data_IF_636931142842
#
_entry.id   IF_636931142842
#
_cell.length_a   1.000
_cell.length_b   1.000
_cell.length_c   1.000
_cell.angle_alpha   90.00
_cell.angle_beta   90.00
_cell.angle_gamma   90.00
#
_symmetry.space_group_name_H-M   'P 1'
#
loop_
_entity.id
_entity.type
_entity.pdbx_description
1 polymer ?
#
# COMPACT_ATOMS: atom_id res chain seq x y z
N UNK A 1 -1.98 2.71 -1.55
CA UNK A 1 -1.95 1.83 0.50
C UNK A 1 -3.28 1.54 0.02
N UNK A 2 -3.00 0.32 1.11
CA UNK A 2 -4.18 -0.98 1.39
C UNK A 2 -4.47 -0.81 2.77
N UNK A 3 -5.79 -1.09 3.07
CA UNK A 3 -5.90 -1.31 4.28
C UNK A 3 -6.94 -3.16 4.65
N UNK A 4 -6.22 -3.58 5.38
CA UNK A 4 -7.67 -4.71 5.79
C UNK A 4 -8.52 -4.83 7.04
N UNK A 5 -9.32 -4.90 7.13
CA UNK A 5 -10.43 -4.88 8.27
C UNK A 5 -10.61 -6.61 8.76
N UNK A 6 -10.92 -6.94 9.99
CA UNK A 6 -11.37 -7.82 10.12
C UNK A 6 -11.82 -7.62 11.69
N UNK A 7 -12.38 -8.88 12.21
CA UNK A 7 -13.77 -8.53 13.27
C UNK A 7 -13.00 -9.70 14.04
N UNK A 8 -12.90 -9.53 14.85
CA UNK A 8 -12.49 -10.45 16.01
C UNK A 8 -13.51 -11.31 16.42
N UNK A 9 -13.60 -12.50 17.32
CA UNK A 9 -14.08 -13.67 17.91
C UNK A 9 -15.87 -12.42 18.60
N UNK A 10 -15.05 -11.63 19.46
CA UNK A 10 -15.55 -10.44 20.79
C UNK A 10 -16.18 -9.50 19.41
N UNK A 11 -15.63 -9.59 18.98
CA UNK A 11 -16.52 -8.29 18.05
C UNK A 11 -15.94 -7.30 17.81
N UNK A 12 -14.74 -7.42 17.89
CA UNK A 12 -14.15 -5.84 17.78
C UNK A 12 -13.45 -5.82 16.12
N UNK A 13 -13.47 -4.46 15.56
CA UNK A 13 -12.79 -4.45 14.62
C UNK A 13 -11.44 -4.12 14.53
N UNK A 14 -10.59 -5.18 13.64
CA UNK A 14 -8.95 -4.75 14.17
C UNK A 14 -8.79 -4.13 12.60
N UNK A 15 -7.95 -3.47 12.31
CA UNK A 15 -7.16 -2.61 11.06
C UNK A 15 -6.05 -2.73 10.85
N UNK A 16 -5.33 -3.29 9.70
CA UNK A 16 -4.37 -3.30 9.24
C UNK A 16 -3.80 -3.08 8.17
N UNK A 17 -2.25 -2.29 7.90
CA UNK A 17 -2.13 -1.35 6.86
C UNK A 17 -1.20 -2.51 6.61
N UNK A 18 -1.50 -2.92 5.27
CA UNK A 18 -0.64 -3.83 4.64
C UNK A 18 0.34 -3.74 3.17
N UNK A 19 0.13 -2.18 3.47
CA UNK A 19 0.80 -2.39 2.39
C UNK A 19 1.82 -1.33 2.31
N UNK A 20 1.99 -0.13 2.08
CA UNK A 20 3.67 1.01 2.80
C UNK A 20 3.32 0.81 3.92
N UNK A 21 4.18 0.84 5.26
CA UNK A 21 4.12 0.80 6.41
C UNK A 21 4.18 1.74 7.27
N UNK A 22 5.19 2.93 6.67
CA UNK A 22 4.89 4.44 6.62
C UNK A 22 5.66 4.92 5.17
N UNK A 23 5.75 6.15 4.69
CA UNK A 23 6.61 6.56 4.15
C UNK A 23 7.25 7.73 4.97
N UNK A 24 8.84 8.04 3.83
CA UNK A 24 9.58 9.22 4.31
C UNK A 24 9.52 10.60 3.20
N UNK A 25 9.77 11.41 3.21
CA UNK A 25 10.23 12.74 2.80
C UNK A 25 11.59 13.11 2.71
N UNK A 26 12.41 13.29 1.80
CA UNK A 26 13.53 13.73 1.41
C UNK A 26 13.36 14.93 0.14
N UNK A 27 12.43 15.11 -0.68
CA UNK A 27 12.28 16.35 -1.24
C UNK A 27 11.21 17.66 -0.82
N UNK A 28 11.61 18.66 -0.86
CA UNK A 28 11.39 19.92 -0.20
C UNK A 28 9.60 20.21 -0.25
N UNK A 29 9.41 19.94 -2.07
CA UNK A 29 8.40 20.37 -3.04
C UNK A 29 7.56 19.45 -1.70
N UNK A 30 7.64 18.17 -1.93
CA UNK A 30 6.62 17.10 -1.43
C UNK A 30 6.64 17.16 0.15
N UNK A 31 7.25 17.89 0.69
CA UNK A 31 7.46 18.36 2.15
C UNK A 31 6.65 18.93 2.21
N UNK A 32 6.02 20.02 1.61
CA UNK A 32 5.35 21.14 1.90
C UNK A 32 3.89 20.49 1.81
N UNK A 33 3.55 19.51 0.62
CA UNK A 33 2.52 19.21 0.76
C UNK A 33 2.39 17.90 1.67
N UNK A 34 3.18 17.62 2.58
CA UNK A 34 2.91 16.32 3.49
C UNK A 34 2.64 17.26 4.43
N UNK A 35 3.13 18.59 4.43
CA UNK A 35 2.73 19.79 6.01
C UNK A 35 0.87 19.84 5.71
N UNK A 36 0.99 20.30 4.65
CA UNK A 36 -0.70 20.07 4.71
C UNK A 36 -1.42 19.14 4.64
N UNK A 37 -0.99 18.02 4.30
CA UNK A 37 -1.72 17.02 4.59
C UNK A 37 -1.68 16.63 5.93
N UNK A 38 -0.65 17.15 7.06
CA UNK A 38 -0.96 17.31 8.43
C UNK A 38 -1.55 18.29 9.17
N UNK A 39 -1.26 19.37 8.10
CA UNK A 39 -2.48 20.78 9.03
C UNK A 39 -3.71 19.92 8.73
N UNK A 40 -3.82 19.03 7.93
CA UNK A 40 -5.83 18.87 7.42
C UNK A 40 -5.89 17.21 8.18
N UNK A 41 -4.53 16.98 9.03
CA UNK A 41 -5.49 15.70 10.27
C UNK A 41 -5.14 14.10 9.15
N UNK A 42 -4.80 14.55 7.69
CA UNK A 42 -4.46 13.09 7.17
C UNK A 42 -4.00 12.17 7.09
N UNK A 43 -2.29 12.79 7.75
CA UNK A 43 -1.16 12.32 8.08
C UNK A 43 -0.61 12.82 9.26
N UNK A 44 -0.21 11.86 10.10
CA UNK A 44 0.79 11.95 11.26
C UNK A 44 2.34 11.89 11.28
N UNK A 45 3.00 12.35 11.75
CA UNK A 45 4.62 11.50 12.65
C UNK A 45 4.20 10.02 13.51
N UNK A 46 4.83 9.21 13.10
CA UNK A 46 4.46 8.23 13.83
C UNK A 46 6.33 7.98 14.34
N UNK A 47 5.87 8.73 16.06
CA UNK A 47 6.80 8.52 16.80
C UNK A 47 7.43 7.54 17.39
N UNK A 48 8.16 6.45 16.94
CA UNK A 48 8.00 5.13 17.64
C UNK A 48 9.47 4.52 17.54
N UNK A 49 10.28 3.65 19.00
CA UNK A 49 11.10 2.96 18.30
C UNK A 49 11.12 2.06 17.52
N UNK A 50 12.21 2.19 16.29
CA UNK A 50 12.88 0.94 15.51
C UNK A 50 13.47 0.79 15.69
N UNK A 51 14.05 -0.93 15.17
CA UNK A 51 14.99 -1.54 14.91
C UNK A 51 15.29 -2.78 14.11
N UNK A 52 16.22 -3.51 14.48
CA UNK A 52 16.06 -4.92 13.44
C UNK A 52 16.59 -6.15 14.37
N UNK A 53 15.86 -6.80 14.02
CA UNK A 53 15.82 -8.21 14.66
C UNK A 53 16.99 -9.36 13.83
N UNK A 54 17.85 -9.48 14.43
CA UNK A 54 19.13 -10.33 14.19
C UNK A 54 19.05 -11.84 14.47
N UNK A 55 18.43 -12.27 13.16
CA UNK A 55 18.43 -13.80 13.17
C UNK A 55 19.15 -14.62 13.75
N UNK A 56 20.75 -14.31 13.78
CA UNK A 56 22.09 -15.28 14.40
C UNK A 56 21.90 -15.26 15.93
N UNK A 57 22.02 -13.98 16.50
CA UNK A 57 22.09 -13.79 17.68
C UNK A 57 20.73 -13.87 18.55
N UNK A 58 19.62 -13.63 18.13
CA UNK A 58 17.84 -13.61 18.46
C UNK A 58 17.65 -12.70 19.04
N UNK A 59 18.04 -11.23 18.94
CA UNK A 59 18.34 -10.06 19.95
C UNK A 59 18.04 -9.04 18.97
N UNK A 60 17.37 -7.92 19.35
CA UNK A 60 16.95 -6.50 18.89
C UNK A 60 18.78 -6.27 18.48
N UNK A 61 18.34 -5.51 17.49
CA UNK A 61 19.75 -4.67 17.85
C UNK A 61 19.47 -3.23 16.58
N UNK A 62 20.54 -2.44 16.80
CA UNK A 62 20.09 -1.25 16.17
C UNK A 62 18.97 -0.54 16.48
N UNK A 63 18.59 -0.37 17.55
CA UNK A 63 17.20 0.55 17.65
C UNK A 63 17.13 1.64 18.30
N UNK A 64 16.79 2.75 17.70
CA UNK A 64 16.46 4.27 16.63
C UNK A 64 15.90 4.67 17.65
N UNK A 65 15.82 5.80 18.44
CA UNK A 65 14.22 6.64 19.20
C UNK A 65 14.21 7.13 18.39
N UNK A 66 14.85 7.79 17.32
CA UNK A 66 14.24 8.91 16.45
C UNK A 66 15.48 8.97 14.91
N UNK A 67 15.29 8.42 13.96
CA UNK A 67 15.67 8.36 13.18
C UNK A 67 16.24 9.39 12.60
N UNK A 68 16.88 10.48 11.72
CA UNK A 68 17.48 11.66 10.77
C UNK A 68 15.97 12.01 10.05
N UNK A 69 15.33 10.96 9.44
CA UNK A 69 14.44 11.16 8.83
C UNK A 69 12.61 10.57 9.40
N UNK A 70 11.88 11.98 9.55
CA UNK A 70 10.64 11.74 9.92
C UNK A 70 9.84 10.59 9.07
N UNK A 71 8.70 10.03 10.04
CA UNK A 71 8.38 8.63 9.12
C UNK A 71 6.73 9.00 9.51
N UNK A 72 6.03 9.01 7.93
CA UNK A 72 4.60 9.49 8.28
C UNK A 72 3.57 8.35 8.21
N UNK A 73 2.57 8.15 8.48
CA UNK A 73 1.36 7.50 8.14
C UNK A 73 0.24 8.11 8.28
N UNK A 74 -0.55 7.83 6.96
CA UNK A 74 -2.17 8.27 6.73
C UNK A 74 -2.63 8.16 8.05
N UNK A 75 -4.01 8.89 8.35
CA UNK A 75 -4.79 8.70 9.67
C UNK A 75 -6.37 8.85 9.48
N UNK A 76 -7.05 8.13 9.65
CA UNK A 76 -6.72 6.78 10.99
C UNK A 76 -6.32 5.75 9.90
N UNK A 77 -6.42 5.75 8.94
CA UNK A 77 -5.52 4.40 7.95
C UNK A 77 -4.69 5.48 6.93
N UNK A 78 -3.93 4.44 7.15
CA UNK A 78 -2.82 4.65 5.58
C UNK A 78 -3.55 4.87 4.23
N UNK A 79 -4.43 4.63 3.90
CA UNK A 79 -5.73 4.86 2.71
C UNK A 79 -5.91 6.52 2.90
N UNK A 80 -6.03 7.17 4.15
CA UNK A 80 -6.48 8.23 4.18
C UNK A 80 -6.33 9.22 3.38
N UNK A 81 -5.04 9.68 3.17
CA UNK A 81 -4.30 10.49 1.69
C UNK A 81 -5.98 10.31 0.19
N UNK A 82 -5.49 9.18 -0.22
CA UNK A 82 -6.11 8.20 -1.32
C UNK A 82 -7.63 9.35 -1.21
N UNK A 83 -8.22 8.78 -0.12
CA UNK A 83 -9.61 8.93 0.49
C UNK A 83 -10.14 10.53 -0.05
N UNK A 84 -8.97 11.60 0.92
CA UNK A 84 -9.49 12.32 0.36
C UNK A 84 -9.16 13.25 -0.75
N UNK A 85 -8.08 12.41 -1.55
CA UNK A 85 -7.71 12.88 -2.95
C UNK A 85 -9.52 12.84 -3.50
N UNK A 86 -10.00 11.44 -3.43
CA UNK A 86 -11.11 11.17 -3.94
C UNK A 86 -12.28 11.88 -3.92
N UNK A 87 -12.25 13.01 -2.48
CA UNK A 87 -13.43 13.63 -2.64
C UNK A 87 -13.31 15.10 -3.01
N UNK A 88 -12.26 15.62 -3.20
CA UNK A 88 -11.67 16.85 -4.54
C UNK A 88 -12.92 17.06 -5.08
N UNK A 89 -12.94 18.57 -5.16
CA UNK A 89 -14.04 19.13 -5.91
C UNK A 89 -13.78 19.24 -7.59
N UNK A 90 -14.75 18.36 -8.01
CA UNK A 90 -14.43 17.84 -9.89
C UNK A 90 -14.01 16.56 -9.83
N UNK A 91 -13.38 16.33 -8.25
CA UNK A 91 -12.93 14.48 -8.69
C UNK A 91 -14.57 13.51 -8.60
N UNK A 92 -14.70 12.92 -9.49
CA UNK A 92 -15.95 11.91 -9.71
C UNK A 92 -15.00 10.02 -9.68
N UNK A 93 -15.24 9.99 -8.45
CA UNK A 93 -14.45 7.94 -7.85
C UNK A 93 -15.35 7.08 -8.51
N UNK A 94 -14.80 6.18 -9.36
CA UNK A 94 -15.48 4.87 -9.64
C UNK A 94 -14.71 3.44 -8.72
N UNK A 95 -15.82 2.52 -8.23
CA UNK A 95 -15.20 1.63 -7.61
C UNK A 95 -15.51 0.46 -8.00
N UNK A 96 -15.02 -0.83 -7.54
CA UNK A 96 -15.58 -1.98 -8.53
C UNK A 96 -15.36 -2.02 -9.82
N UNK A 97 -15.04 -0.92 -10.69
CA UNK A 97 -14.85 -0.89 -12.42
C UNK A 97 -13.42 -1.49 -12.62
N UNK A 98 -13.62 -2.30 -13.36
CA UNK A 98 -12.02 -2.80 -14.11
C UNK A 98 -11.51 -1.82 -15.07
N UNK A 99 -10.64 -1.19 -15.43
CA UNK A 99 -10.85 -1.01 -17.17
C UNK A 99 -10.00 -1.87 -18.14
N UNK A 100 -10.63 -2.37 -18.79
CA UNK A 100 -10.54 -3.26 -20.07
C UNK A 100 -9.90 -2.77 -21.34
N UNK A 101 -10.29 -1.48 -21.91
CA UNK A 101 -9.82 -0.97 -22.93
C UNK A 101 -9.57 0.75 -23.32
N UNK A 102 -8.44 1.20 -23.47
CA UNK A 102 -8.33 2.48 -24.01
C UNK A 102 -8.64 2.20 -25.62
N UNK A 103 -9.42 3.49 -26.11
CA UNK A 103 -9.12 3.71 -27.69
C UNK A 103 -9.40 5.27 -28.24
N UNK A 104 -8.37 5.21 -29.22
CA UNK A 104 -8.56 6.47 -29.71
C UNK A 104 -9.65 7.11 -30.79
N UNK A 105 -10.26 7.95 -30.54
CA UNK A 105 -11.69 7.94 -31.05
C UNK A 105 -11.34 9.29 -32.31
N UNK A 106 -10.38 8.73 -33.52
CA UNK A 106 -9.90 10.06 -34.50
C UNK A 106 -10.95 11.16 -35.01
N UNK A 107 -12.32 10.41 -35.20
CA UNK A 107 -13.02 11.27 -35.66
C UNK A 107 -13.63 12.35 -34.82
N UNK A 108 -13.77 11.99 -33.07
CA UNK A 108 -14.00 12.98 -32.27
C UNK A 108 -12.97 13.48 -31.90
N UNK A 109 -11.73 13.26 -31.58
CA UNK A 109 -10.29 13.74 -31.01
C UNK A 109 -10.73 12.97 -29.19
N UNK A 110 -11.19 12.05 -29.36
CA UNK A 110 -11.57 12.04 -27.47
C UNK A 110 -11.08 10.39 -27.83
N UNK A 111 -10.57 10.10 -25.95
CA UNK A 111 -10.54 8.87 -25.87
C UNK A 111 -11.59 8.27 -25.37
N UNK A 112 -12.06 6.77 -25.84
CA UNK A 112 -12.99 5.69 -25.13
C UNK A 112 -12.59 4.79 -24.37
N UNK A 113 -12.78 4.91 -23.30
CA UNK A 113 -12.68 3.86 -21.84
C UNK A 113 -13.65 3.18 -22.15
N UNK A 114 -13.81 1.49 -22.19
CA UNK A 114 -14.37 0.23 -21.57
C UNK A 114 -13.79 -0.45 -20.54
N UNK A 115 -15.03 -0.95 -19.59
CA UNK A 115 -14.55 -1.57 -18.69
C UNK A 115 -14.28 -3.17 -19.22
N UNK A 116 -13.76 -4.31 -17.91
CA UNK A 116 -13.52 -5.63 -18.51
C UNK A 116 -14.97 -6.21 -18.01
N UNK A 117 -16.55 -5.30 -18.66
CA UNK A 117 -17.27 -6.22 -18.90
C UNK A 117 -17.56 -5.41 -20.15
N UNK A 118 -16.77 -4.95 -20.74
CA UNK A 118 -17.77 -4.15 -22.37
C UNK A 118 -18.21 -3.24 -22.09
N UNK A 119 -18.70 -2.94 -21.08
CA UNK A 119 -18.93 -1.44 -20.94
C UNK A 119 -18.64 -0.63 -20.97
N UNK A 120 -19.24 1.04 -21.56
CA UNK A 120 -18.88 2.29 -21.81
C UNK A 120 -18.48 2.80 -20.75
N UNK A 121 -17.19 3.10 -20.15
CA UNK A 121 -16.94 4.14 -18.90
C UNK A 121 -16.79 5.52 -19.05
N UNK A 122 -16.83 6.20 -20.13
CA UNK A 122 -17.26 7.31 -20.65
C UNK A 122 -16.21 7.32 -22.39
N UNK A 123 -16.32 8.98 -22.28
CA UNK A 123 -15.43 9.52 -23.31
C UNK A 123 -14.73 10.75 -22.61
N UNK A 124 -13.35 10.52 -23.34
CA UNK A 124 -12.51 11.35 -22.39
C UNK A 124 -11.43 12.45 -23.47
N UNK A 125 -11.04 14.00 -22.89
CA UNK A 125 -9.63 14.52 -23.79
C UNK A 125 -8.66 13.86 -23.40
N UNK A 126 -8.58 13.36 -22.61
CA UNK A 126 -7.07 12.59 -22.07
C UNK A 126 -7.47 11.68 -21.20
N UNK A 127 -6.18 10.75 -21.13
CA UNK A 127 -6.05 9.85 -20.36
C UNK A 127 -5.02 9.70 -19.59
N UNK A 128 -4.37 9.43 -18.10
CA UNK A 128 -3.65 8.85 -17.19
C UNK A 128 -3.49 7.90 -16.69
N UNK A 129 -2.37 7.04 -17.17
CA UNK A 129 -2.70 5.55 -16.76
C UNK A 129 -1.69 5.76 -15.57
N UNK A 130 -1.85 5.69 -14.11
CA UNK A 130 -1.19 5.54 -13.19
C UNK A 130 -0.40 4.09 -12.93
N UNK A 131 -1.16 3.14 -13.32
CA UNK A 131 -0.71 1.17 -12.94
C UNK A 131 -0.34 0.75 -13.87
N UNK A 132 1.13 -0.18 -13.70
CA UNK A 132 1.80 -1.14 -14.58
C UNK A 132 1.26 -2.05 -15.49
N UNK A 133 -0.56 -2.48 -14.89
CA UNK A 133 -0.73 -3.36 -15.42
C UNK A 133 -1.78 -2.51 -16.20
N UNK A 134 -1.98 -1.60 -17.03
CA UNK A 134 -2.25 -1.06 -18.07
C UNK A 134 -1.59 -1.45 -19.50
N UNK A 135 -0.28 -2.01 -18.94
CA UNK A 135 0.45 -2.64 -20.22
C UNK A 135 1.30 -4.11 -19.60
N UNK A 136 1.04 -4.46 -18.71
CA UNK A 136 1.94 -5.49 -18.62
C UNK A 136 1.05 -6.91 -18.60
N UNK A 137 1.69 -8.18 -19.38
CA UNK A 137 1.50 -9.00 -19.62
C UNK A 137 0.71 -9.78 -18.14
N UNK A 138 0.93 -9.68 -17.13
CA UNK A 138 0.60 -10.00 -15.64
C UNK A 138 -1.10 -9.49 -16.12
N UNK A 139 -1.58 -8.54 -16.18
CA UNK A 139 -2.85 -8.23 -16.60
C UNK A 139 -3.41 -9.37 -17.24
N UNK A 140 -2.84 -10.07 -18.57
CA UNK A 140 -3.32 -11.10 -19.02
C UNK A 140 -3.87 -12.43 -18.13
N UNK A 141 -2.44 -13.09 -17.58
CA UNK A 141 -2.58 -13.95 -16.41
C UNK A 141 -3.90 -13.77 -15.46
N UNK A 142 -3.96 -12.51 -15.00
CA UNK A 142 -4.94 -12.64 -14.16
C UNK A 142 -6.38 -12.01 -14.72
N UNK A 143 -6.52 -12.00 -15.48
CA UNK A 143 -8.17 -11.46 -16.50
C UNK A 143 -8.30 -12.47 -17.75
N UNK A 144 -7.10 -13.35 -17.93
CA UNK A 144 -7.53 -13.52 -19.38
C UNK A 144 -7.31 -12.81 -20.77
N UNK A 145 -7.15 -11.51 -20.54
CA UNK A 145 -7.46 -10.24 -21.48
C UNK A 145 -6.28 -9.65 -22.30
N UNK A 146 -5.85 -9.38 -22.97
CA UNK A 146 -4.66 -8.64 -23.61
C UNK A 146 -4.72 -7.23 -22.79
N UNK A 147 -3.67 -6.66 -22.29
CA UNK A 147 -3.44 -5.20 -21.10
C UNK A 147 -4.79 -4.60 -22.10
N UNK A 148 -5.07 -3.06 -21.06
CA UNK A 148 -5.76 -2.02 -21.28
C UNK A 148 -5.40 -1.15 -22.30
N UNK A 149 -4.12 -0.91 -22.46
CA UNK A 149 -3.03 -0.15 -23.21
C UNK A 149 -2.43 -1.13 -24.87
N UNK A 150 -3.17 -0.74 -26.01
CA UNK A 150 -2.35 -1.03 -26.81
C UNK A 150 -1.49 -0.89 -27.10
N UNK A 151 0.01 -1.10 -26.97
CA UNK A 151 1.15 -0.17 -27.43
C UNK A 151 1.74 -0.67 -28.89
N UNK A 152 1.10 -1.33 -29.68
CA UNK A 152 1.79 -1.58 -31.19
C UNK A 152 1.76 0.08 -31.94
N UNK A 153 1.32 0.82 -31.11
CA UNK A 153 1.32 2.43 -31.70
C UNK A 153 2.98 2.95 -31.12
N UNK A 154 3.93 2.39 -30.23
CA UNK A 154 4.57 2.97 -29.33
C UNK A 154 5.61 2.07 -29.18
N UNK A 155 6.30 1.61 -29.56
CA UNK A 155 7.34 -0.39 -29.69
C UNK A 155 7.99 -0.19 -28.56
N UNK A 156 9.07 0.76 -28.91
CA UNK A 156 9.77 1.60 -28.28
C UNK A 156 9.52 1.76 -26.35
N UNK A 157 8.12 2.35 -26.27
CA UNK A 157 7.81 1.89 -24.98
C UNK A 157 7.48 1.20 -24.46
N UNK A 158 6.65 0.19 -25.44
CA UNK A 158 5.99 -1.20 -24.62
C UNK A 158 7.79 -2.07 -24.51
N UNK A 159 8.47 -2.35 -24.88
CA UNK A 159 9.90 -2.81 -24.47
C UNK A 159 10.61 -2.12 -23.20
N UNK A 160 10.36 -1.10 -23.03
CA UNK A 160 10.87 -0.03 -21.87
C UNK A 160 9.47 -0.65 -20.33
N UNK A 161 8.59 -0.72 -20.50
CA UNK A 161 7.54 -0.72 -19.93
C UNK A 161 7.61 -2.15 -19.10
N UNK A 162 7.80 -3.57 -19.77
CA UNK A 162 8.01 -4.64 -19.92
C UNK A 162 9.48 -4.92 -18.97
N UNK A 163 10.33 -3.93 -19.37
CA UNK A 163 11.45 -4.20 -18.33
C UNK A 163 11.79 -4.27 -16.56
N UNK A 164 10.59 -3.31 -16.49
CA UNK A 164 10.38 -2.61 -14.94
C UNK A 164 10.41 -3.55 -14.20
N UNK A 165 11.12 -4.12 -13.20
CA UNK A 165 10.79 -5.32 -12.36
C UNK A 165 9.99 -4.77 -11.55
N UNK A 166 9.37 -6.04 -11.16
CA UNK A 166 7.76 -5.68 -10.19
C UNK A 166 8.10 -7.11 -9.77
N UNK A 167 8.68 -6.81 -7.73
CA UNK A 167 8.64 -7.56 -6.73
C UNK A 167 7.59 -8.19 -5.84
N UNK A 168 7.14 -9.24 -6.50
CA UNK A 168 5.74 -9.72 -5.76
C UNK A 168 6.54 -9.82 -3.73
N UNK A 169 5.14 -9.61 -2.78
CA UNK A 169 5.47 -9.59 -1.87
C UNK A 169 4.11 -10.30 -0.59
N UNK A 170 4.38 -10.72 0.33
CA UNK A 170 3.27 -11.09 1.18
C UNK A 170 3.33 -10.39 2.28
N UNK A 171 2.33 -10.07 2.72
CA UNK A 171 1.76 -9.54 4.13
C UNK A 171 0.86 -10.80 4.59
N UNK A 172 1.63 -10.87 5.88
CA UNK A 172 0.77 -11.58 7.21
C UNK A 172 0.55 -10.44 8.37
N UNK A 173 -1.02 -10.71 8.63
CA UNK A 173 -1.40 -9.77 9.63
C UNK A 173 -1.82 -11.05 11.20
N UNK A 174 -1.45 -10.51 11.97
CA UNK A 174 -1.45 -11.23 13.13
C UNK A 174 -2.20 -10.58 14.30
N UNK A 175 -2.97 -10.78 15.15
CA UNK A 175 -3.29 -9.95 15.88
C UNK A 175 -3.87 -11.20 17.48
N UNK A 176 -2.83 -10.08 18.44
CA UNK A 176 -3.07 -10.64 19.95
C UNK A 176 -3.87 -10.13 20.93
N UNK A 177 -4.11 -10.78 21.78
CA UNK A 177 -4.91 -10.26 22.72
C UNK A 177 -4.57 -9.56 23.38
N UNK A 178 -3.60 -9.42 23.92
CA UNK A 178 -1.82 -8.93 24.98
C UNK A 178 -1.02 -8.38 23.98
N UNK A 179 -0.82 -7.19 24.68
CA UNK A 179 0.97 -6.66 23.77
C UNK A 179 1.82 -7.73 24.45
N UNK A 180 2.79 -7.86 22.95
CA UNK A 180 3.88 -8.74 22.75
C UNK A 180 5.16 -7.80 23.30
N UNK A 181 5.05 -8.42 24.99
CA UNK A 181 5.93 -7.17 25.91
C UNK A 181 7.51 -8.05 25.64
N UNK A 182 7.59 -8.77 25.19
CA UNK A 182 9.16 -9.42 24.23
C UNK A 182 9.83 -8.48 23.60
N UNK A 183 8.82 -7.62 22.31
CA UNK A 183 9.43 -6.75 21.71
C UNK A 183 9.65 -5.72 22.09
N UNK A 184 10.57 -4.72 21.92
CA UNK A 184 10.91 -3.39 22.61
C UNK A 184 10.58 -2.49 21.69
N UNK A 185 10.84 -2.69 20.43
CA UNK A 185 10.45 -1.99 19.61
C UNK A 185 9.09 -1.81 18.42
N UNK A 186 8.29 -1.01 17.48
CA UNK A 186 7.01 -0.90 17.43
C UNK A 186 7.42 -1.25 16.02
N UNK A 187 8.60 -1.09 15.31
CA UNK A 187 8.78 -1.51 14.00
C UNK A 187 10.06 -2.00 13.68
N UNK A 188 9.81 -3.14 13.24
CA UNK A 188 11.54 -3.59 12.78
C UNK A 188 11.97 -4.37 11.34
N UNK A 189 13.24 -4.65 10.89
CA UNK A 189 13.58 -5.33 9.85
C UNK A 189 14.13 -6.24 10.52
N UNK A 190 13.90 -7.60 9.55
CA UNK A 190 14.80 -8.75 9.57
C UNK A 190 16.39 -8.62 8.86
N UNK A 191 17.21 -9.10 10.29
CA UNK A 191 18.97 -9.12 8.74
C UNK A 191 18.90 -10.48 8.89
N UNK A 192 19.92 -11.10 7.80
CA UNK A 192 19.62 -12.55 7.64
C UNK A 192 18.86 -13.34 7.66
N UNK A 193 17.64 -12.75 6.89
CA UNK A 193 16.53 -13.54 6.51
C UNK A 193 16.13 -13.09 5.11
N UNK A 194 15.66 -14.49 4.57
CA UNK A 194 15.53 -15.23 3.17
C UNK A 194 13.83 -14.87 2.97
N UNK A 195 13.18 -14.67 4.21
CA UNK A 195 11.62 -15.14 3.94
C UNK A 195 10.99 -13.94 4.90
N UNK A 196 11.43 -12.73 5.58
CA UNK A 196 10.73 -12.08 6.30
C UNK A 196 11.81 -10.77 5.94
N UNK A 197 11.04 -9.60 5.61
CA UNK A 197 11.72 -8.59 5.51
C UNK A 197 11.61 -7.27 5.96
N UNK A 198 10.40 -7.36 7.05
CA UNK A 198 9.72 -6.02 8.10
C UNK A 198 8.33 -6.79 8.59
N UNK A 199 8.58 -5.98 10.14
CA UNK A 199 7.22 -6.07 10.43
C UNK A 199 7.07 -4.85 11.11
N UNK A 200 6.18 -4.31 11.41
CA UNK A 200 5.27 -3.30 12.30
C UNK A 200 3.95 -3.68 13.10
N UNK A 201 3.83 -3.11 14.51
CA UNK A 201 2.47 -3.32 15.29
C UNK A 201 2.03 -1.83 14.70
N UNK A 202 0.57 -2.49 13.54
CA UNK A 202 -0.06 -1.48 13.10
C UNK A 202 -0.84 -0.60 14.26
N UNK A 203 -1.20 -0.85 15.85
CA UNK A 203 -1.59 -0.54 17.48
C UNK A 203 -0.97 1.02 17.86
N UNK A 204 0.45 1.45 17.28
CA UNK A 204 1.20 1.88 17.74
C UNK A 204 0.96 3.01 16.51
N UNK A 205 0.33 3.07 15.50
CA UNK A 205 0.16 4.37 14.34
C UNK A 205 -0.74 5.24 15.27
N UNK A 206 -0.52 6.56 14.89
CA UNK A 206 -1.51 7.78 15.29
C UNK A 206 -2.70 6.91 14.86
N UNK A 207 -4.68 7.38 15.57
CA UNK A 207 -5.34 7.52 15.32
C UNK A 207 -6.09 5.74 15.16
N UNK A 208 -4.81 4.78 15.02
CA UNK A 208 -5.28 3.44 15.03
C UNK A 208 -6.17 2.71 16.79
N UNK A 209 -6.01 3.64 17.76
CA UNK A 209 -6.12 2.98 19.14
C UNK A 209 -7.76 3.73 19.10
N UNK A 210 -8.46 4.60 18.63
CA UNK A 210 -9.45 5.41 18.80
C UNK A 210 -10.80 4.43 18.63
N UNK A 211 -10.63 2.96 18.54
CA UNK A 211 -12.03 2.75 18.79
C UNK A 211 -12.13 2.02 19.87
N UNK A 212 -13.23 3.36 20.03
CA UNK A 212 -13.67 3.25 21.85
C UNK A 212 -14.62 2.05 22.61
N UNK A 213 -14.88 0.92 22.27
CA UNK A 213 -15.11 0.00 22.91
C UNK A 213 -13.63 -0.76 23.27
N UNK A 214 -12.46 -0.47 22.99
CA UNK A 214 -11.13 -0.96 23.68
C UNK A 214 -10.18 -0.50 24.62
N UNK A 215 -11.02 0.36 25.41
CA UNK A 215 -10.06 0.76 26.45
C UNK A 215 -8.97 -0.63 27.44
N UNK A 216 -10.02 -1.68 27.06
CA UNK A 216 -9.76 -2.95 27.70
C UNK A 216 -9.37 -3.89 27.05
N UNK A 217 -8.99 -4.02 25.46
CA UNK A 217 -8.51 -4.70 24.85
C UNK A 217 -7.06 -4.31 24.44
N UNK A 218 -6.19 -4.88 25.30
CA UNK A 218 -4.79 -4.68 24.59
C UNK A 218 -4.30 -5.41 23.71
N UNK A 219 -5.48 -5.16 22.36
CA UNK A 219 -4.90 -6.04 21.11
C UNK A 219 -4.10 -5.28 20.41
N UNK A 220 -2.91 -6.17 20.27
CA UNK A 220 -1.71 -5.72 19.51
C UNK A 220 -1.82 -5.98 18.30
N UNK A 221 -1.88 -5.30 16.72
CA UNK A 221 -2.25 -5.99 15.29
C UNK A 221 -0.72 -5.36 14.46
N UNK A 222 -0.27 -6.40 14.49
CA UNK A 222 1.03 -6.81 13.78
C UNK A 222 1.21 -6.67 12.15
N UNK A 223 1.79 -6.38 10.99
CA UNK A 223 1.91 -6.69 9.68
C UNK A 223 3.28 -6.92 9.42
N UNK A 224 3.58 -8.39 9.21
CA UNK A 224 4.83 -8.66 8.47
C UNK A 224 5.00 -8.71 6.98
N UNK A 225 6.03 -8.35 6.13
CA UNK A 225 6.26 -8.46 4.58
C UNK A 225 7.29 -9.60 4.68
N UNK A 226 6.91 -10.31 3.90
CA UNK A 226 7.81 -11.48 3.36
C UNK A 226 7.82 -11.61 1.74
N UNK A 227 9.80 -11.26 1.01
CA UNK A 227 9.72 -11.38 -0.28
C UNK A 227 9.43 -12.93 -0.30
N UNK A 228 9.28 -12.89 -1.77
CA UNK A 228 9.62 -14.08 -1.88
C UNK A 228 11.03 -14.84 -2.45
N UNK A 229 12.02 -15.47 -1.76
CA UNK A 229 12.92 -16.25 -1.79
C UNK A 229 12.54 -16.95 -2.42
N UNK A 230 12.58 -17.80 -3.55
CA UNK A 230 12.51 -19.31 -4.29
C UNK A 230 11.63 -20.36 -3.42
N UNK A 231 10.18 -19.99 -3.46
CA UNK A 231 9.37 -21.14 -2.49
C UNK A 231 9.60 -21.97 -4.37
N UNK A 232 10.57 -22.34 -4.18
CA UNK A 232 9.91 -24.53 -5.17
C UNK A 232 8.66 -24.86 -4.76
N UNK A 233 7.59 -24.42 -5.80
CA UNK A 233 6.70 -25.41 -5.51
C UNK A 233 7.35 -27.23 -5.15
N UNK A 234 7.17 -27.49 -4.35
CA UNK A 234 7.47 -29.22 -3.66
C UNK A 234 5.83 -29.53 -4.79
N UNK A 235 6.61 -30.64 -5.26
CA UNK A 235 5.78 -31.46 -5.91
C UNK A 235 5.86 -32.83 -5.15
#
# INVERSE_FOLDING_TARGET
>A
MSQRRETSEDGNEMLFDHGAPFFTVTNNDVLALVREWESGGLVAEWKVNLGSFDRVSKKFVNIQQDGMNKKYVGVPGMNSICKALCHQPGVESKFGVGVGRFEWLEDKNLWSVSGLDGQSLGQFNGVVASDKNVVSPRFRDVTGRPPPLDLTFAPDLAVKLEEIPVNPCFALMLAFSEPLSSIPVKGFSFQDSEVLSWAHCDSSKPGRSANRLCKDCNCTNWTSKAFRSNIKKGG
#
